data_IF_766527321244
#
_entry.id   IF_766527321244
#
_cell.length_a   1.000
_cell.length_b   1.000
_cell.length_c   1.000
_cell.angle_alpha   90.00
_cell.angle_beta   90.00
_cell.angle_gamma   90.00
#
_symmetry.space_group_name_H-M   'P 1'
#
loop_
_entity.id
_entity.type
_entity.pdbx_description
1 polymer ?
#
# COMPACT_ATOMS: atom_id res chain seq x y z
N UNK A 1 18.99 -75.85 18.03
CA UNK A 1 17.03 -75.87 18.50
C UNK A 1 17.86 -74.10 18.13
N UNK A 2 17.57 -73.67 16.65
CA UNK A 2 17.90 -72.27 16.26
C UNK A 2 16.55 -72.02 15.67
N UNK A 3 15.92 -71.15 15.95
CA UNK A 3 14.86 -70.73 15.35
C UNK A 3 15.67 -69.61 14.09
N UNK A 4 14.98 -70.17 13.25
CA UNK A 4 15.23 -69.06 12.19
C UNK A 4 14.08 -68.01 12.23
N UNK A 5 14.75 -66.77 12.36
CA UNK A 5 14.26 -65.36 12.23
C UNK A 5 13.42 -65.12 10.89
N UNK A 6 12.65 -65.37 11.01
CA UNK A 6 11.77 -65.05 9.44
C UNK A 6 11.97 -63.45 9.23
N UNK A 7 12.71 -62.57 8.42
CA UNK A 7 12.84 -61.51 7.87
C UNK A 7 11.43 -60.87 7.93
N UNK A 8 10.93 -59.66 8.12
CA UNK A 8 9.94 -59.30 7.76
C UNK A 8 9.90 -58.59 6.52
N UNK A 9 8.69 -59.59 5.71
CA UNK A 9 8.02 -59.49 4.13
C UNK A 9 7.65 -58.04 3.98
N UNK A 10 8.13 -57.31 3.61
CA UNK A 10 7.29 -56.15 3.33
C UNK A 10 6.33 -56.27 2.36
N UNK A 11 5.41 -55.48 2.98
CA UNK A 11 4.25 -55.31 1.61
C UNK A 11 4.59 -53.90 0.80
N UNK A 12 3.97 -54.48 -0.89
CA UNK A 12 4.14 -53.28 -2.08
C UNK A 12 3.04 -52.33 -1.38
N UNK A 13 2.80 -52.00 -0.51
CA UNK A 13 1.70 -50.88 -0.25
C UNK A 13 3.22 -50.01 1.13
N UNK A 14 4.56 -50.67 1.63
CA UNK A 14 4.97 -50.17 2.23
C UNK A 14 6.18 -49.42 0.71
N UNK A 15 6.30 -50.03 0.11
CA UNK A 15 7.06 -49.78 -0.79
C UNK A 15 6.53 -48.68 -1.67
N UNK A 16 4.94 -48.23 -2.21
CA UNK A 16 4.26 -47.13 -2.69
C UNK A 16 4.63 -45.80 -1.64
N UNK A 17 4.66 -46.00 -0.06
CA UNK A 17 4.57 -44.99 0.56
C UNK A 17 5.97 -44.56 0.83
N UNK A 18 6.62 -45.47 1.06
CA UNK A 18 8.70 -45.42 0.86
C UNK A 18 8.67 -44.51 -0.45
N UNK A 19 8.61 -45.01 -1.46
CA UNK A 19 8.51 -43.94 -2.78
C UNK A 19 7.83 -42.39 -2.78
N UNK A 20 6.57 -42.56 -2.42
CA UNK A 20 6.02 -41.22 -2.57
C UNK A 20 6.89 -40.01 -0.88
N UNK A 21 7.09 -40.98 0.25
CA UNK A 21 7.40 -40.10 1.10
C UNK A 21 9.64 -39.64 0.38
N UNK A 22 9.98 -40.60 0.20
CA UNK A 22 11.27 -39.79 -0.89
C UNK A 22 11.04 -39.20 -2.14
N UNK A 23 10.10 -39.09 -2.92
CA UNK A 23 10.22 -38.28 -3.87
C UNK A 23 9.52 -36.95 -3.19
N UNK A 24 8.28 -36.70 -2.41
CA UNK A 24 7.74 -35.49 -1.59
C UNK A 24 9.04 -34.78 -0.89
N UNK A 25 9.94 -35.28 -0.03
CA UNK A 25 11.50 -34.94 0.20
C UNK A 25 12.13 -34.30 -1.11
N UNK A 26 12.54 -35.27 -1.83
CA UNK A 26 13.11 -34.59 -3.15
C UNK A 26 12.45 -33.89 -4.11
N UNK A 27 11.48 -33.52 -4.22
CA UNK A 27 10.22 -32.55 -4.78
C UNK A 27 10.90 -31.17 -4.40
N UNK A 28 11.04 -30.43 -3.84
CA UNK A 28 11.40 -29.27 -3.60
C UNK A 28 12.94 -28.91 -4.56
N UNK A 29 13.85 -29.56 -4.02
CA UNK A 29 15.31 -30.20 -4.82
C UNK A 29 15.23 -30.27 -6.40
N UNK A 30 14.22 -31.13 -6.74
CA UNK A 30 13.88 -31.13 -8.09
C UNK A 30 13.44 -30.13 -8.45
N UNK A 31 12.29 -29.39 -8.14
CA UNK A 31 11.84 -28.06 -8.52
C UNK A 31 12.80 -26.46 -8.30
N UNK A 32 13.47 -27.13 -7.36
CA UNK A 32 14.87 -25.68 -7.85
C UNK A 32 15.62 -26.05 -9.02
N UNK A 33 15.89 -27.56 -9.12
CA UNK A 33 16.71 -27.79 -10.53
C UNK A 33 15.95 -27.48 -11.69
N UNK A 34 14.48 -27.55 -12.00
CA UNK A 34 13.59 -27.25 -12.94
C UNK A 34 13.37 -25.94 -12.79
N UNK A 35 13.83 -25.01 -12.54
CA UNK A 35 13.70 -23.74 -12.39
C UNK A 35 12.60 -22.90 -11.30
N UNK A 36 11.96 -23.89 -10.69
CA UNK A 36 10.64 -23.12 -10.00
C UNK A 36 11.46 -22.81 -8.69
N UNK A 37 12.20 -22.13 -8.87
CA UNK A 37 13.30 -21.61 -7.51
C UNK A 37 11.86 -20.39 -6.52
N UNK A 38 12.23 -20.54 -5.17
CA UNK A 38 11.31 -19.42 -4.25
C UNK A 38 11.66 -17.75 -4.91
N UNK A 39 13.29 -17.53 -5.33
CA UNK A 39 13.57 -16.50 -5.56
C UNK A 39 12.69 -15.14 -6.36
N UNK A 40 12.24 -15.45 -7.19
CA UNK A 40 11.50 -14.47 -7.96
C UNK A 40 10.00 -14.32 -7.07
N UNK A 41 9.77 -15.08 -5.87
CA UNK A 41 8.37 -14.92 -5.40
C UNK A 41 8.60 -13.88 -4.37
N UNK A 42 10.04 -13.93 -4.01
CA UNK A 42 10.84 -12.99 -2.71
C UNK A 42 10.93 -11.51 -3.03
N UNK A 43 11.21 -11.44 -4.63
CA UNK A 43 11.07 -10.10 -4.79
C UNK A 43 9.84 -9.30 -4.83
N UNK A 44 8.89 -10.59 -5.48
CA UNK A 44 7.57 -10.01 -5.87
C UNK A 44 6.58 -9.80 -4.47
N UNK A 45 7.14 -10.80 -3.79
CA UNK A 45 6.30 -10.76 -2.03
C UNK A 45 6.81 -10.27 -0.78
N UNK A 46 7.85 -10.30 -1.09
CA UNK A 46 8.95 -10.02 0.38
C UNK A 46 9.64 -8.63 0.33
N UNK A 47 9.49 -8.14 -1.32
CA UNK A 47 10.28 -6.80 -1.61
C UNK A 47 11.87 -7.04 -1.04
N UNK A 48 12.38 -7.57 -0.78
CA UNK A 48 13.65 -8.01 -0.77
C UNK A 48 14.74 -8.60 -1.69
N UNK A 49 16.00 -8.68 -1.74
CA UNK A 49 16.85 -9.63 -2.52
C UNK A 49 17.02 -10.55 -2.01
N UNK A 50 16.83 -11.73 -2.72
CA UNK A 50 17.04 -13.33 -2.43
C UNK A 50 18.58 -13.28 -1.70
N UNK A 51 19.25 -14.02 -1.15
CA UNK A 51 20.56 -14.49 -0.76
C UNK A 51 21.10 -14.85 -1.91
N UNK A 52 21.99 -14.91 -2.64
CA UNK A 52 22.86 -15.67 -3.59
C UNK A 52 23.06 -16.31 -3.32
N UNK A 53 23.65 -17.28 -4.62
CA UNK A 53 24.11 -18.64 -3.66
C UNK A 53 25.90 -18.60 -3.22
N UNK A 54 25.99 -19.26 -2.59
CA UNK A 54 27.49 -18.90 -1.29
C UNK A 54 28.55 -19.58 -2.28
N UNK A 55 29.83 -18.53 -2.53
CA UNK A 55 30.78 -19.21 -3.06
C UNK A 55 31.79 -20.02 -2.08
N UNK A 56 32.53 -21.24 -3.11
CA UNK A 56 33.41 -21.60 -1.93
C UNK A 56 34.34 -20.63 -1.03
N UNK A 57 34.02 -21.15 0.38
CA UNK A 57 34.80 -20.73 0.93
C UNK A 57 36.34 -20.87 1.02
N UNK A 58 37.17 -19.39 0.68
CA UNK A 58 38.22 -19.12 0.77
C UNK A 58 39.65 -18.99 1.90
N UNK A 59 38.71 -18.62 2.72
CA UNK A 59 39.58 -17.79 4.05
C UNK A 59 38.75 -18.70 5.43
N UNK A 60 39.58 -18.65 6.02
CA UNK A 60 39.14 -19.48 7.61
C UNK A 60 37.63 -19.01 8.24
N UNK A 61 37.65 -17.74 8.16
CA UNK A 61 36.71 -16.58 8.74
C UNK A 61 35.28 -17.00 7.76
N UNK A 62 34.95 -17.27 6.50
CA UNK A 62 34.29 -17.64 4.94
C UNK A 62 33.94 -18.67 5.81
N UNK A 63 34.92 -20.51 5.83
CA UNK A 63 34.83 -21.00 6.40
C UNK A 63 34.14 -21.38 7.45
N UNK A 64 34.13 -20.51 8.19
CA UNK A 64 32.69 -19.96 9.44
C UNK A 64 31.63 -19.39 9.43
N UNK A 65 31.53 -18.97 8.37
CA UNK A 65 30.27 -17.95 7.93
C UNK A 65 29.60 -18.72 6.97
N UNK A 66 30.51 -19.84 5.98
CA UNK A 66 29.68 -20.89 5.12
C UNK A 66 28.57 -21.61 4.89
N UNK A 67 28.33 -22.05 6.55
CA UNK A 67 27.12 -22.99 7.34
C UNK A 67 25.90 -21.78 6.97
N UNK A 68 26.07 -20.17 7.48
CA UNK A 68 24.75 -19.88 7.41
C UNK A 68 24.48 -18.91 6.25
N UNK A 69 25.58 -18.72 5.47
CA UNK A 69 25.03 -18.42 4.39
C UNK A 69 24.73 -19.52 3.43
N UNK A 70 24.78 -20.45 3.15
CA UNK A 70 24.08 -21.59 2.65
C UNK A 70 23.06 -21.78 3.18
N UNK A 71 22.24 -21.96 4.76
CA UNK A 71 21.32 -21.90 4.89
C UNK A 71 20.54 -21.03 4.93
N UNK A 72 20.64 -19.11 4.62
CA UNK A 72 19.96 -18.22 4.49
C UNK A 72 20.23 -18.60 2.46
N UNK A 73 20.73 -18.98 1.41
CA UNK A 73 20.32 -19.45 0.29
C UNK A 73 19.37 -20.04 0.35
N UNK A 74 19.44 -21.28 0.81
CA UNK A 74 18.51 -22.50 1.15
C UNK A 74 17.01 -22.05 1.19
N UNK A 75 16.90 -21.54 2.31
CA UNK A 75 15.78 -20.56 2.73
C UNK A 75 15.11 -20.10 1.66
N UNK A 76 15.92 -19.20 1.12
CA UNK A 76 15.54 -18.36 -0.20
C UNK A 76 15.08 -18.75 -1.60
N UNK A 77 16.04 -20.16 -1.92
CA UNK A 77 15.83 -20.61 -3.31
C UNK A 77 14.83 -22.12 -3.22
N UNK A 78 14.80 -22.59 -1.99
CA UNK A 78 13.94 -23.51 -2.00
C UNK A 78 12.75 -23.93 -2.84
N UNK A 79 12.79 -24.57 -3.79
CA UNK A 79 11.98 -25.06 -4.64
C UNK A 79 10.41 -25.09 -4.16
N UNK A 80 9.30 -24.51 -4.96
CA UNK A 80 8.04 -24.55 -4.33
C UNK A 80 8.15 -23.91 -2.96
N UNK A 81 8.59 -23.21 -2.49
CA UNK A 81 8.74 -22.28 -1.07
C UNK A 81 7.03 -21.51 -1.28
N UNK A 82 6.83 -21.28 -2.14
CA UNK A 82 5.48 -19.92 -2.11
C UNK A 82 3.96 -20.76 -2.04
N UNK A 83 4.68 -22.03 -2.65
CA UNK A 83 3.38 -23.18 -2.78
C UNK A 83 3.46 -23.69 -1.33
N UNK A 84 3.92 -24.02 -0.93
CA UNK A 84 3.99 -24.94 0.87
C UNK A 84 4.42 -23.71 1.64
N UNK A 85 4.80 -22.69 1.68
CA UNK A 85 4.35 -21.51 2.90
C UNK A 85 2.77 -21.61 2.67
N UNK A 86 2.06 -21.40 1.50
CA UNK A 86 0.74 -20.90 1.53
C UNK A 86 0.20 -22.48 2.03
N UNK A 87 0.33 -23.18 1.59
CA UNK A 87 -0.11 -24.48 2.27
C UNK A 87 -0.33 -24.88 3.85
N UNK A 88 1.00 -24.86 4.59
CA UNK A 88 1.77 -24.56 5.48
C UNK A 88 0.67 -23.51 6.52
N UNK A 89 0.13 -22.66 5.80
CA UNK A 89 -0.77 -21.10 5.79
C UNK A 89 -1.89 -21.36 6.02
N UNK A 90 -2.96 -22.26 5.28
CA UNK A 90 -3.89 -22.67 5.00
C UNK A 90 -4.26 -24.12 6.45
N UNK A 91 -3.40 -24.93 6.49
CA UNK A 91 -3.54 -26.28 7.60
C UNK A 91 -3.27 -25.61 8.81
N UNK A 92 -2.35 -24.33 9.10
CA UNK A 92 -2.61 -23.76 10.32
C UNK A 92 -3.66 -22.61 10.68
N UNK A 93 -4.08 -22.47 10.07
CA UNK A 93 -5.59 -21.04 9.88
C UNK A 93 -6.83 -22.42 10.50
N UNK A 94 -6.97 -23.57 9.39
CA UNK A 94 -7.98 -24.07 9.56
C UNK A 94 -7.28 -25.22 11.38
N UNK A 95 -6.33 -25.15 11.71
CA UNK A 95 -6.10 -26.06 13.03
C UNK A 95 -6.42 -24.83 14.36
N UNK A 96 -6.79 -23.20 14.26
CA UNK A 96 -6.97 -22.73 14.85
C UNK A 96 -5.59 -22.14 15.18
N UNK A 97 -4.24 -22.00 14.42
CA UNK A 97 -3.01 -21.53 14.85
C UNK A 97 -2.41 -20.68 13.52
N UNK A 98 -1.44 -20.09 13.82
CA UNK A 98 -0.71 -19.12 13.14
C UNK A 98 0.50 -19.35 12.81
N UNK A 99 1.45 -19.58 11.89
CA UNK A 99 2.69 -19.53 11.25
C UNK A 99 3.69 -18.34 12.17
N UNK A 100 2.99 -17.67 12.90
CA UNK A 100 4.08 -16.47 13.80
C UNK A 100 2.82 -16.19 14.75
N UNK A 101 3.60 -16.43 16.20
CA UNK A 101 2.80 -15.98 17.20
C UNK A 101 2.63 -14.55 16.96
N UNK A 102 3.33 -13.73 16.04
CA UNK A 102 2.71 -12.43 16.22
C UNK A 102 1.24 -11.68 15.51
N UNK A 103 0.65 -12.89 15.23
CA UNK A 103 -0.33 -12.82 14.23
C UNK A 103 -1.48 -13.46 14.87
N UNK A 104 -2.89 -13.00 15.12
CA UNK A 104 -4.08 -13.53 15.62
C UNK A 104 -4.93 -13.94 14.47
N UNK A 105 -5.74 -15.18 14.60
CA UNK A 105 -6.69 -14.68 13.84
C UNK A 105 -8.27 -14.60 14.07
N UNK A 106 -8.80 -13.55 13.69
CA UNK A 106 -9.95 -13.07 14.08
C UNK A 106 -11.00 -13.55 13.35
N UNK A 107 -12.63 -13.42 13.93
CA UNK A 107 -13.80 -14.30 13.01
C UNK A 107 -13.09 -13.96 11.51
N UNK A 108 -14.26 -14.86 10.95
CA UNK A 108 -14.19 -14.47 9.50
C UNK A 108 -12.99 -14.65 8.43
N UNK A 109 -12.05 -15.65 9.02
CA UNK A 109 -10.31 -15.08 8.68
C UNK A 109 -9.47 -13.88 8.69
N UNK A 110 -10.25 -13.02 9.09
CA UNK A 110 -9.64 -11.82 9.25
C UNK A 110 -7.84 -11.83 10.04
N UNK A 111 -6.83 -11.66 9.41
CA UNK A 111 -5.37 -11.59 10.41
C UNK A 111 -5.05 -10.54 11.04
N UNK A 112 -4.72 -10.10 12.25
CA UNK A 112 -4.12 -8.59 12.95
C UNK A 112 -2.73 -9.07 13.66
N UNK A 113 -1.99 -8.45 13.40
CA UNK A 113 -1.06 -8.10 13.58
C UNK A 113 -0.61 -7.56 15.51
N UNK A 114 -0.36 -8.50 16.14
CA UNK A 114 -0.10 -8.59 17.69
C UNK A 114 1.51 -8.49 17.75
N UNK A 115 2.12 -7.45 17.76
CA UNK A 115 3.36 -7.64 18.37
C UNK A 115 3.73 -7.82 19.44
N UNK A 116 4.34 -8.34 20.32
CA UNK A 116 4.59 -8.51 22.12
C UNK A 116 5.06 -7.16 22.13
N UNK A 117 5.42 -6.38 21.51
CA UNK A 117 6.27 -4.97 21.77
C UNK A 117 5.42 -3.94 21.61
N UNK A 118 3.63 -3.62 21.36
CA UNK A 118 2.36 -3.52 21.17
C UNK A 118 1.52 -3.94 21.80
N UNK A 119 0.95 -3.87 22.63
CA UNK A 119 -0.61 -4.27 23.46
C UNK A 119 -1.40 -3.98 22.45
N UNK A 120 -1.20 -3.30 21.08
CA UNK A 120 -2.81 -2.89 20.06
C UNK A 120 -3.80 -3.91 20.11
N UNK A 121 -4.02 -5.42 20.60
CA UNK A 121 -5.28 -6.54 20.95
C UNK A 121 -5.42 -5.65 22.22
N UNK A 122 -4.72 -5.46 23.16
CA UNK A 122 -5.45 -5.12 24.47
C UNK A 122 -5.74 -3.32 24.87
N UNK A 123 -5.18 -2.82 23.84
CA UNK A 123 -5.55 -1.25 23.20
C UNK A 123 -6.86 -1.00 22.94
N UNK A 124 -7.19 -2.06 21.71
CA UNK A 124 -8.72 -2.06 20.84
C UNK A 124 -9.41 -2.71 22.31
N UNK A 125 -9.32 -3.57 22.87
CA UNK A 125 -9.86 -3.95 24.08
C UNK A 125 -9.87 -3.28 25.20
N UNK A 126 -9.82 -1.76 25.24
CA UNK A 126 -9.58 -1.12 26.45
C UNK A 126 -9.31 -1.59 27.45
N UNK A 127 -8.44 -2.62 27.37
CA UNK A 127 -7.81 -3.33 28.47
C UNK A 127 -6.30 -2.62 29.10
N UNK A 128 -5.60 -1.70 28.07
CA UNK A 128 -4.91 -0.69 28.22
C UNK A 128 -5.51 0.35 28.28
N UNK A 129 -5.55 1.01 29.79
CA UNK A 129 -5.30 2.69 30.11
C UNK A 129 -4.02 3.46 29.86
N UNK A 130 -4.04 4.36 29.90
CA UNK A 130 -2.98 5.74 29.42
C UNK A 130 -2.96 6.05 31.09
N UNK A 131 -1.89 5.67 31.70
CA UNK A 131 -2.21 6.83 33.18
C UNK A 131 -1.54 8.14 33.23
N UNK A 132 -2.11 8.73 33.80
CA UNK A 132 -2.02 10.60 33.62
C UNK A 132 -0.54 10.53 34.19
N UNK A 133 0.49 9.69 34.67
CA UNK A 133 1.79 9.55 34.76
C UNK A 133 2.64 9.37 33.24
N UNK A 134 1.78 8.48 32.89
CA UNK A 134 2.09 8.00 31.30
C UNK A 134 2.23 9.69 30.62
N UNK A 135 0.87 10.00 30.68
CA UNK A 135 0.89 10.88 29.65
C UNK A 135 1.34 12.29 30.17
N UNK A 136 2.08 12.85 31.67
CA UNK A 136 2.88 13.41 31.36
C UNK A 136 4.25 13.20 31.34
N UNK A 137 4.64 12.23 31.15
CA UNK A 137 5.95 11.69 30.72
C UNK A 137 6.03 11.69 28.86
N UNK A 138 5.05 11.19 28.46
CA UNK A 138 4.97 11.76 27.00
C UNK A 138 5.21 13.50 26.71
N UNK A 139 3.74 14.04 27.12
CA UNK A 139 4.11 15.73 27.24
C UNK A 139 5.63 16.47 27.68
N UNK A 140 6.34 15.91 28.63
CA UNK A 140 7.67 16.28 28.90
C UNK A 140 8.65 15.99 27.87
N UNK A 141 8.66 14.53 27.25
CA UNK A 141 9.61 14.03 26.00
C UNK A 141 9.16 15.04 25.07
N UNK A 142 7.95 15.22 24.47
CA UNK A 142 7.53 16.52 23.39
C UNK A 142 7.92 17.87 23.89
N UNK A 143 7.83 18.03 25.25
CA UNK A 143 8.46 19.64 25.42
C UNK A 143 9.96 19.79 25.17
N UNK A 144 10.66 18.99 25.49
CA UNK A 144 12.18 18.66 25.47
C UNK A 144 12.77 18.65 24.47
N UNK A 145 11.78 17.75 23.06
CA UNK A 145 12.27 17.56 21.59
C UNK A 145 11.89 18.71 21.02
N UNK A 146 10.77 20.04 21.36
CA UNK A 146 10.60 21.08 20.60
C UNK A 146 11.29 22.09 20.75
N UNK A 147 11.89 22.14 22.82
CA UNK A 147 13.15 22.78 23.13
C UNK A 147 13.96 22.80 22.55
N UNK A 148 14.63 21.50 21.82
CA UNK A 148 16.53 21.40 21.37
C UNK A 148 15.86 21.92 20.26
N UNK A 149 14.98 21.84 19.39
CA UNK A 149 14.62 22.12 17.76
C UNK A 149 14.43 23.71 17.63
N UNK A 150 13.99 24.48 18.67
CA UNK A 150 13.37 25.96 18.84
C UNK A 150 14.87 26.94 18.36
N UNK A 151 15.83 26.59 18.65
CA UNK A 151 16.99 27.52 18.33
C UNK A 151 17.79 27.23 16.87
N UNK A 152 17.10 26.37 16.10
CA UNK A 152 17.18 25.79 14.78
C UNK A 152 16.34 26.33 13.73
N UNK A 153 15.55 26.67 13.92
CA UNK A 153 14.68 27.45 13.13
C UNK A 153 13.56 26.41 12.30
N UNK A 154 13.87 24.96 13.32
CA UNK A 154 13.12 23.71 11.93
C UNK A 154 12.05 23.60 13.37
N UNK A 155 10.82 23.75 12.53
CA UNK A 155 9.28 23.47 13.05
C UNK A 155 9.09 21.77 13.17
N UNK A 156 9.02 21.61 14.48
CA UNK A 156 8.80 20.53 15.30
C UNK A 156 7.44 20.22 14.99
N UNK A 157 7.08 19.64 14.11
CA UNK A 157 5.67 18.91 13.49
C UNK A 157 5.46 17.17 14.13
N UNK A 158 4.62 17.64 15.36
CA UNK A 158 4.28 16.32 16.11
C UNK A 158 3.21 15.66 15.34
N UNK A 159 3.62 14.78 14.48
CA UNK A 159 2.95 13.87 13.61
C UNK A 159 1.90 12.56 14.33
N UNK A 160 0.68 13.26 14.94
CA UNK A 160 -0.40 12.21 15.49
C UNK A 160 -0.96 11.58 13.97
N UNK A 161 -0.98 10.14 14.46
CA UNK A 161 -0.97 9.37 12.75
C UNK A 161 -2.19 9.40 12.15
N UNK A 162 -2.88 10.82 12.22
CA UNK A 162 -4.13 10.88 11.65
C UNK A 162 -4.95 12.34 11.51
N UNK A 163 -3.58 13.09 11.82
CA UNK A 163 -4.17 14.40 11.03
C UNK A 163 -3.38 14.53 9.74
N UNK A 164 -4.11 14.42 8.53
CA UNK A 164 -3.55 14.48 7.26
C UNK A 164 -3.15 15.98 6.99
N UNK A 165 -2.12 16.06 6.79
CA UNK A 165 -1.93 17.78 6.20
C UNK A 165 -2.63 17.98 4.71
N UNK A 166 -3.75 18.16 5.13
CA UNK A 166 -4.97 18.80 4.15
C UNK A 166 -4.51 19.07 3.15
N UNK A 167 -3.76 20.70 4.03
CA UNK A 167 -3.29 21.59 2.94
C UNK A 167 -1.80 21.44 2.04
N UNK A 168 -0.93 20.50 2.27
CA UNK A 168 0.10 19.61 1.80
C UNK A 168 -0.08 18.42 0.79
N UNK A 169 -1.15 17.92 0.57
CA UNK A 169 -1.29 16.77 0.38
C UNK A 169 -2.09 16.59 -1.02
N UNK A 170 -1.49 16.62 -2.23
CA UNK A 170 -2.25 16.43 -3.53
C UNK A 170 -3.57 15.36 -3.74
N UNK A 171 -4.18 15.67 -3.94
CA UNK A 171 -5.47 14.75 -3.97
C UNK A 171 -5.94 14.67 -5.22
N UNK A 172 -7.19 13.45 -5.50
CA UNK A 172 -7.58 13.69 -6.78
C UNK A 172 -7.28 12.78 -7.90
N UNK A 173 -5.73 12.55 -7.91
CA UNK A 173 -4.95 11.47 -8.84
C UNK A 173 -4.62 10.03 -8.18
N UNK A 174 -5.07 9.62 -6.75
CA UNK A 174 -5.26 8.72 -6.15
C UNK A 174 -6.14 8.53 -5.27
N UNK A 175 -6.81 7.43 -5.12
CA UNK A 175 -8.05 7.25 -3.83
C UNK A 175 -7.44 7.60 -2.52
N UNK A 176 -8.00 8.29 -1.73
CA UNK A 176 -7.58 8.38 -0.71
C UNK A 176 -8.83 7.69 0.68
N UNK A 177 -8.03 7.13 1.42
CA UNK A 177 -8.81 6.38 2.92
C UNK A 177 -9.85 7.21 3.11
N UNK A 178 -9.63 8.79 3.23
CA UNK A 178 -10.14 9.93 4.35
C UNK A 178 -10.50 10.68 3.38
N UNK A 179 -10.95 10.73 1.89
CA UNK A 179 -11.37 11.37 1.08
C UNK A 179 -13.19 10.36 0.13
N UNK A 180 -14.16 10.75 0.67
CA UNK A 180 -14.87 10.26 0.11
C UNK A 180 -15.22 10.68 -1.77
N UNK A 181 -15.12 9.88 -2.96
CA UNK A 181 -14.96 10.02 -4.10
C UNK A 181 -15.74 9.55 -4.87
N UNK A 182 -16.61 10.31 -6.39
CA UNK A 182 -17.19 9.23 -7.08
C UNK A 182 -16.57 10.54 -7.91
N UNK A 183 -17.33 9.70 -9.82
CA UNK A 183 -17.13 10.09 -10.87
C UNK A 183 -16.24 10.17 -11.20
N UNK A 184 -14.68 9.29 -10.85
CA UNK A 184 -13.00 9.18 -10.84
C UNK A 184 -13.08 7.29 -11.66
N UNK A 185 -12.68 7.34 -12.62
CA UNK A 185 -11.50 6.45 -13.55
C UNK A 185 -10.96 6.06 -12.36
N UNK A 186 -10.35 4.23 -12.77
CA UNK A 186 -8.94 3.78 -11.91
C UNK A 186 -7.66 4.68 -12.81
N UNK A 187 -7.04 4.42 -11.20
CA UNK A 187 -5.66 5.25 -11.67
C UNK A 187 -4.54 4.86 -12.71
N UNK A 188 -3.84 5.80 -13.69
CA UNK A 188 -3.24 5.87 -14.41
C UNK A 188 -1.82 6.05 -14.61
N UNK A 189 -0.77 5.42 -14.79
CA UNK A 189 0.50 5.81 -14.81
C UNK A 189 1.01 5.93 -15.98
N UNK A 190 1.71 7.32 -16.16
CA UNK A 190 1.89 7.68 -17.22
C UNK A 190 3.67 8.13 -16.97
N UNK A 191 4.09 8.84 -18.06
CA UNK A 191 5.83 9.05 -18.15
C UNK A 191 5.95 10.59 -17.15
N UNK A 192 4.45 11.15 -17.43
CA UNK A 192 4.41 12.85 -16.74
C UNK A 192 3.85 12.35 -15.45
N UNK A 193 3.51 11.48 -14.57
CA UNK A 193 3.27 10.68 -13.29
C UNK A 193 1.97 9.77 -13.30
N UNK A 194 1.32 10.23 -12.28
CA UNK A 194 -0.17 9.42 -12.23
C UNK A 194 -1.33 10.83 -12.17
N UNK A 195 -2.19 10.16 -12.90
CA UNK A 195 -3.37 10.55 -13.05
C UNK A 195 -4.51 9.68 -13.25
N UNK A 196 -6.06 10.37 -12.92
CA UNK A 196 -7.00 9.77 -13.16
C UNK A 196 -8.19 10.85 -13.71
N UNK A 197 -9.04 10.46 -14.85
CA UNK A 197 -9.71 10.49 -15.37
C UNK A 197 -11.22 10.85 -14.67
N UNK A 198 -11.83 11.29 -15.10
CA UNK A 198 -13.01 11.46 -14.20
C UNK A 198 -14.40 11.04 -15.73
N UNK A 199 -15.33 11.12 -14.65
CA UNK A 199 -16.54 10.48 -15.78
C UNK A 199 -17.39 11.85 -16.33
N UNK A 200 -16.76 12.87 -16.30
CA UNK A 200 -17.68 14.02 -16.52
C UNK A 200 -18.01 14.95 -15.02
N UNK A 201 -18.03 14.27 -14.13
CA UNK A 201 -18.73 14.38 -13.11
C UNK A 201 -17.89 14.37 -11.95
N UNK A 202 -16.43 14.43 -11.92
CA UNK A 202 -15.77 14.46 -10.49
C UNK A 202 -16.15 14.93 -8.86
N UNK A 203 -16.47 13.99 -7.89
CA UNK A 203 -16.75 14.64 -6.28
C UNK A 203 -15.44 13.95 -5.46
N UNK A 204 -15.33 15.24 -4.91
CA UNK A 204 -14.21 14.73 -3.83
C UNK A 204 -14.87 15.59 -2.87
N UNK A 205 -15.22 14.58 -1.68
CA UNK A 205 -15.66 15.31 0.03
C UNK A 205 -14.36 15.25 0.77
N UNK A 206 -13.86 16.44 1.10
CA UNK A 206 -12.66 16.05 1.78
C UNK A 206 -12.56 16.87 3.21
N UNK A 207 -12.57 16.03 4.71
CA UNK A 207 -12.60 16.28 5.90
C UNK A 207 -11.64 17.73 5.78
N UNK A 208 -11.90 18.72 6.36
CA UNK A 208 -11.05 19.46 7.12
C UNK A 208 -10.92 20.25 8.19
N UNK A 209 -9.80 20.56 9.01
CA UNK A 209 -9.56 21.35 10.26
C UNK A 209 -10.51 22.43 10.18
N UNK A 210 -11.75 23.24 10.86
CA UNK A 210 -12.12 24.76 11.27
C UNK A 210 -11.07 25.57 11.84
N UNK A 211 -10.34 25.03 12.56
CA UNK A 211 -9.42 25.90 13.07
C UNK A 211 -8.30 26.42 11.99
N UNK A 212 -8.38 25.77 10.83
CA UNK A 212 -7.44 26.29 10.04
C UNK A 212 -7.88 25.84 8.80
N UNK A 213 -9.14 26.36 7.98
CA UNK A 213 -9.80 26.61 6.57
C UNK A 213 -8.91 26.64 5.70
N UNK A 214 -8.89 26.48 4.61
CA UNK A 214 -8.03 26.88 3.44
C UNK A 214 -8.49 27.88 2.38
N UNK A 215 -7.67 29.00 2.19
CA UNK A 215 -8.22 29.96 1.26
C UNK A 215 -8.34 30.32 -0.02
N UNK A 216 -7.77 29.07 -0.28
CA UNK A 216 -7.11 28.65 -2.20
C UNK A 216 -7.48 27.42 -2.35
N UNK A 217 -7.88 27.11 -3.66
CA UNK A 217 -7.78 25.59 -4.17
C UNK A 217 -6.76 25.90 -4.98
N UNK A 218 -5.85 24.91 -5.54
CA UNK A 218 -5.00 24.67 -6.40
C UNK A 218 -5.41 23.65 -6.98
N UNK A 219 -6.21 23.59 -8.38
CA UNK A 219 -6.34 22.15 -9.56
C UNK A 219 -5.85 22.11 -10.60
N UNK A 220 -4.45 21.02 -10.90
CA UNK A 220 -4.06 20.78 -11.94
C UNK A 220 -4.78 19.25 -12.81
N UNK A 221 -4.68 19.32 -14.33
CA UNK A 221 -5.65 19.07 -14.93
C UNK A 221 -4.96 18.76 -16.40
N UNK A 222 -4.80 17.69 -16.97
CA UNK A 222 -5.02 17.41 -18.61
C UNK A 222 -6.23 17.26 -19.40
N UNK A 223 -6.14 18.45 -20.06
CA UNK A 223 -7.48 17.71 -21.38
C UNK A 223 -6.55 17.09 -22.50
N UNK A 224 -7.46 16.27 -23.33
CA UNK A 224 -6.72 15.63 -23.88
C UNK A 224 -6.96 16.13 -25.33
N UNK A 225 -5.60 15.74 -26.23
CA UNK A 225 -5.87 16.18 -27.83
C UNK A 225 -6.18 17.42 -28.23
N UNK A 226 -6.96 18.08 -28.78
CA UNK A 226 -7.25 19.57 -29.89
C UNK A 226 -8.26 19.85 -28.90
N UNK A 227 -9.33 19.19 -28.58
CA UNK A 227 -10.51 19.00 -27.92
C UNK A 227 -10.35 20.66 -26.83
N UNK A 228 -11.67 21.33 -27.09
CA UNK A 228 -12.31 22.52 -25.78
C UNK A 228 -12.64 21.88 -25.21
N UNK A 229 -12.96 21.87 -23.63
CA UNK A 229 -13.50 21.22 -23.38
C UNK A 229 -14.42 22.09 -22.55
N UNK A 230 -15.52 21.95 -21.86
CA UNK A 230 -16.76 22.76 -21.49
C UNK A 230 -16.08 22.93 -19.51
N UNK A 231 -15.46 23.42 -19.14
CA UNK A 231 -15.15 22.81 -17.68
C UNK A 231 -15.51 23.72 -16.23
N UNK A 232 -16.03 23.12 -15.20
CA UNK A 232 -16.79 23.99 -14.23
C UNK A 232 -15.95 23.39 -12.89
N UNK A 233 -15.76 24.19 -11.73
CA UNK A 233 -15.38 23.93 -10.33
C UNK A 233 -16.08 24.55 -9.84
N UNK A 234 -16.81 23.44 -9.31
CA UNK A 234 -17.69 23.61 -7.77
C UNK A 234 -17.69 23.16 -6.65
N UNK A 235 -17.35 24.48 -5.62
CA UNK A 235 -17.20 24.06 -4.18
C UNK A 235 -18.09 24.48 -3.42
N UNK A 236 -18.69 23.65 -2.66
CA UNK A 236 -19.78 23.51 -1.19
C UNK A 236 -20.80 24.56 -1.98
N UNK A 237 -21.23 24.21 -3.38
CA UNK A 237 -22.63 24.54 -4.43
C UNK A 237 -21.84 25.76 -4.54
N UNK A 238 -20.90 26.49 -4.50
CA UNK A 238 -20.57 27.84 -4.54
C UNK A 238 -19.17 27.72 -6.09
N UNK A 239 -19.54 28.60 -7.22
CA UNK A 239 -18.85 28.35 -8.74
C UNK A 239 -18.20 29.03 -8.98
N UNK A 240 -16.65 28.74 -8.23
CA UNK A 240 -15.67 29.17 -8.52
C UNK A 240 -15.19 29.66 -9.84
N UNK A 241 -15.25 28.64 -10.74
CA UNK A 241 -14.95 29.22 -12.01
C UNK A 241 -15.63 28.28 -13.59
N UNK A 242 -16.12 28.99 -14.65
CA UNK A 242 -16.47 28.39 -15.51
C UNK A 242 -15.73 28.24 -16.87
N UNK A 243 -14.48 28.01 -17.46
CA UNK A 243 -13.69 27.92 -18.24
C UNK A 243 -14.10 26.87 -19.56
N UNK A 244 -13.49 27.60 -21.16
CA UNK A 244 -13.26 26.73 -21.73
C UNK A 244 -12.15 26.34 -21.73
N UNK A 245 -11.79 24.95 -21.32
CA UNK A 245 -10.17 24.51 -21.82
C UNK A 245 -9.48 24.16 -22.89
N UNK A 246 -8.86 24.54 -23.97
CA UNK A 246 -7.89 23.74 -24.77
C UNK A 246 -7.07 22.17 -24.29
N UNK A 247 -7.24 21.71 -25.26
CA UNK A 247 -6.25 20.40 -25.27
C UNK A 247 -5.10 21.08 -24.46
N UNK A 248 -4.44 19.93 -23.73
CA UNK A 248 -2.75 20.56 -23.54
C UNK A 248 -3.08 20.36 -21.40
N UNK A 249 -2.44 20.76 -21.02
CA UNK A 249 -1.53 21.23 -19.50
C UNK A 249 -2.97 22.74 -18.97
N UNK A 250 -3.65 22.38 -18.12
CA UNK A 250 -4.23 23.10 -17.36
C UNK A 250 -4.07 23.50 -15.99
N UNK A 251 -4.13 24.39 -15.22
CA UNK A 251 -3.52 24.75 -13.83
C UNK A 251 -4.16 26.27 -13.31
N UNK A 252 -5.04 26.08 -12.23
CA UNK A 252 -5.30 27.44 -11.66
C UNK A 252 -5.22 27.32 -10.00
N UNK A 253 -5.08 28.26 -9.57
CA UNK A 253 -5.37 28.36 -7.87
C UNK A 253 -6.24 29.47 -7.99
N UNK A 254 -7.59 29.23 -7.41
CA UNK A 254 -8.86 29.44 -7.37
C UNK A 254 -9.21 30.11 -5.97
N UNK A 255 -9.41 31.29 -5.44
CA UNK A 255 -9.70 31.90 -4.11
C UNK A 255 -11.39 31.29 -3.76
N UNK A 256 -10.94 30.80 -2.29
CA UNK A 256 -12.22 29.99 -1.46
C UNK A 256 -13.16 30.96 -0.86
N UNK A 257 -13.02 32.58 -1.42
CA UNK A 257 -13.18 33.92 -0.56
C UNK A 257 -14.56 33.48 -1.14
N UNK A 258 -15.87 33.47 -0.09
CA UNK A 258 -17.06 33.24 0.01
C UNK A 258 -17.67 32.44 0.42
N UNK A 259 -16.95 31.13 0.12
CA UNK A 259 -17.38 30.04 0.09
C UNK A 259 -17.63 29.41 1.92
N UNK A 260 -18.47 29.03 1.97
CA UNK A 260 -18.39 28.67 3.78
C UNK A 260 -17.76 27.10 3.69
N UNK A 261 -17.06 27.25 4.88
CA UNK A 261 -16.40 25.96 5.03
C UNK A 261 -17.06 25.57 6.83
N UNK A 262 -17.25 24.64 6.58
CA UNK A 262 -17.46 23.81 8.25
C UNK A 262 -16.75 22.60 8.60
N UNK A 263 -16.80 21.69 8.86
CA UNK A 263 -15.95 20.46 8.59
C UNK A 263 -15.47 19.61 7.86
N UNK A 264 -16.01 19.74 6.12
CA UNK A 264 -15.81 19.26 5.36
C UNK A 264 -15.74 20.35 4.02
N UNK A 265 -14.72 20.07 2.93
CA UNK A 265 -15.04 20.65 1.48
C UNK A 265 -15.56 19.55 0.57
N UNK A 266 -16.63 20.13 -0.09
CA UNK A 266 -17.00 19.62 -1.25
C UNK A 266 -16.49 20.20 -3.02
N UNK A 267 -15.82 19.68 -3.19
CA UNK A 267 -15.56 19.79 -4.33
C UNK A 267 -15.98 18.88 -5.76
N UNK A 268 -16.64 19.65 -6.62
CA UNK A 268 -17.11 19.15 -7.71
C UNK A 268 -16.37 19.74 -9.20
N UNK A 269 -16.08 18.99 -9.97
CA UNK A 269 -15.27 19.10 -11.20
C UNK A 269 -16.22 18.20 -12.60
N UNK A 270 -16.94 19.71 -12.49
CA UNK A 270 -17.66 19.43 -13.86
C UNK A 270 -17.18 19.50 -15.06
N UNK A 271 -17.30 18.71 -16.36
CA UNK A 271 -17.10 18.90 -17.40
C UNK A 271 -17.73 17.93 -18.42
N UNK A 272 -17.57 18.39 -19.80
CA UNK A 272 -17.85 17.74 -21.01
C UNK A 272 -17.05 16.46 -21.27
N UNK A 273 -17.91 15.60 -21.32
CA UNK A 273 -17.17 14.16 -21.90
C UNK A 273 -16.78 14.00 -23.57
N UNK A 274 -15.94 13.11 -23.57
CA UNK A 274 -15.84 12.32 -24.61
C UNK A 274 -15.57 11.14 -24.83
N UNK A 275 -15.32 10.01 -25.85
CA UNK A 275 -14.93 8.52 -25.59
C UNK A 275 -13.82 8.37 -26.86
N UNK A 276 -12.68 8.29 -26.01
CA UNK A 276 -11.58 8.02 -26.82
C UNK A 276 -11.50 7.41 -28.19
N UNK A 277 -12.02 6.17 -28.34
CA UNK A 277 -12.29 5.84 -29.47
C UNK A 277 -13.17 6.37 -30.64
N UNK A 278 -13.68 7.23 -30.24
CA UNK A 278 -14.24 8.07 -31.31
C UNK A 278 -13.61 9.34 -31.61
N UNK A 279 -12.75 9.25 -31.16
CA UNK A 279 -11.82 10.56 -31.70
C UNK A 279 -10.44 10.13 -32.55
N UNK A 280 -9.93 8.90 -31.97
CA UNK A 280 -9.05 7.69 -33.02
C UNK A 280 -8.96 6.90 -32.83
N UNK A 281 -8.91 6.40 -34.45
CA UNK A 281 -8.69 4.96 -34.70
C UNK A 281 -7.90 3.84 -33.92
N UNK A 282 -6.77 4.96 -33.01
CA UNK A 282 -5.58 4.18 -32.52
C UNK A 282 -5.95 3.93 -31.09
N UNK A 283 -7.24 4.59 -30.69
CA UNK A 283 -7.39 4.02 -29.65
C UNK A 283 -9.28 2.92 -29.20
N UNK A 284 -8.44 2.06 -28.58
CA UNK A 284 -10.33 0.76 -28.16
C UNK A 284 -10.43 1.54 -27.00
N UNK A 285 -10.11 2.64 -26.38
CA UNK A 285 -10.89 3.07 -25.35
C UNK A 285 -12.17 3.44 -25.32
N UNK A 286 -12.81 2.64 -24.87
CA UNK A 286 -14.68 3.24 -25.36
C UNK A 286 -15.02 3.85 -23.92
N UNK A 287 -14.40 4.15 -23.01
CA UNK A 287 -15.06 4.70 -21.70
C UNK A 287 -15.51 6.29 -21.93
N UNK A 288 -16.27 6.79 -21.24
CA UNK A 288 -16.70 8.11 -21.67
C UNK A 288 -16.26 8.93 -20.22
N UNK A 289 -15.00 9.58 -21.02
CA UNK A 289 -13.86 10.72 -20.14
C UNK A 289 -14.24 12.08 -19.95
N UNK A 290 -14.23 12.42 -19.03
CA UNK A 290 -14.14 14.14 -18.88
C UNK A 290 -13.02 14.54 -18.44
N UNK A 291 -12.56 15.91 -17.99
CA UNK A 291 -11.19 15.87 -18.06
C UNK A 291 -10.40 15.08 -16.88
N UNK A 292 -8.89 15.01 -17.01
CA UNK A 292 -7.95 14.23 -15.95
C UNK A 292 -7.20 14.96 -15.15
N UNK A 293 -7.66 14.71 -14.22
CA UNK A 293 -7.07 15.38 -13.04
C UNK A 293 -5.85 14.39 -12.47
N UNK A 294 -4.59 15.69 -12.71
CA UNK A 294 -3.27 15.15 -11.84
C UNK A 294 -2.64 15.93 -10.53
N UNK A 295 -3.64 16.91 -9.94
CA UNK A 295 -3.44 17.30 -8.26
C UNK A 295 -4.80 18.19 -8.38
N UNK A 296 -5.52 17.68 -7.06
CA UNK A 296 -6.03 18.90 -6.00
C UNK A 296 -5.52 19.42 -4.86
N UNK A 297 -5.22 20.38 -4.59
CA UNK A 297 -4.89 20.92 -3.00
C UNK A 297 -5.66 22.01 -2.68
N UNK A 298 -5.55 21.93 -1.24
CA UNK A 298 -6.32 23.16 -0.53
C UNK A 298 -5.22 23.76 0.15
N UNK A 299 -5.02 24.85 -0.14
CA UNK A 299 -3.77 25.98 0.47
C UNK A 299 -4.22 27.10 1.15
N UNK A 300 -3.21 27.11 2.34
CA UNK A 300 -3.99 28.41 3.08
C UNK A 300 -3.78 29.50 3.09
N UNK A 301 -2.51 29.93 1.65
CA UNK A 301 -2.34 30.75 1.37
C UNK A 301 -1.67 30.59 -0.41
N UNK A 302 -1.04 31.41 -0.78
CA UNK A 302 -0.45 31.19 -2.66
C UNK A 302 0.64 31.55 -2.21
N UNK A 303 1.46 30.49 -2.60
CA UNK A 303 3.22 30.46 -2.50
C UNK A 303 3.32 31.81 -3.59
N UNK A 304 4.00 32.99 -3.22
CA UNK A 304 4.48 33.85 -4.52
C UNK A 304 5.58 32.95 -5.81
#
# INVERSE_FOLDING_TARGET
MIDEEKTPQTSSLEWVIIIVFLALIAAPGIGQLAGFSGAEAIWAIEYRIPNPAPSMPSTAKECVDFPATTDAFFNDSFGFRSFLGAVNGIVLQELGSTVRDEVLVGKDGWLFHHKSSYSITEEYRGAVTVTDEAIDTWVAKMREAREATADLSIDTLFVDRWTPQIQKTPFGMRKRAWIEESGFYRRQKTKSGVLRFTDGNGKLVVPIDPAQPPSYIEISLVSWGTRIADFTVIVNGTTLTHERIRGGEWSRTLSLSGVQIDDTITIELVSDTFIPAELSDASNDTRVLGVCVRSVRLLAEVKP
#
